data_IF_730481655715
#
_entry.id   IF_730481655715
#
_cell.length_a   1.000
_cell.length_b   1.000
_cell.length_c   1.000
_cell.angle_alpha   90.00
_cell.angle_beta   90.00
_cell.angle_gamma   90.00
#
_symmetry.space_group_name_H-M   'P 1'
#
loop_
_entity.id
_entity.type
_entity.pdbx_description
1 polymer ?
#
# COMPACT_ATOMS: atom_id res chain seq x y z
N UNK A 1 -11.24 -28.17 8.60
CA UNK A 1 -11.03 -27.15 7.74
C UNK A 1 -12.19 -26.52 7.22
N UNK A 2 -12.85 -25.29 7.78
CA UNK A 2 -14.38 -25.20 7.60
C UNK A 2 -14.03 -24.19 6.34
N UNK A 3 -14.92 -24.43 5.29
CA UNK A 3 -14.49 -24.04 4.15
C UNK A 3 -15.24 -22.22 4.62
N UNK A 4 -14.77 -21.13 3.74
CA UNK A 4 -15.85 -20.23 4.27
C UNK A 4 -17.17 -20.09 3.52
N UNK A 5 -18.10 -19.35 4.21
CA UNK A 5 -19.53 -19.31 3.63
C UNK A 5 -19.66 -18.54 2.25
N UNK A 6 -18.62 -18.01 1.42
CA UNK A 6 -18.97 -17.50 0.42
C UNK A 6 -18.89 -18.94 -0.43
N UNK A 7 -17.95 -19.76 -0.42
CA UNK A 7 -17.78 -20.91 -1.34
C UNK A 7 -18.98 -21.91 -1.28
N UNK A 8 -19.62 -22.13 -0.33
CA UNK A 8 -20.87 -22.75 -0.21
C UNK A 8 -21.88 -22.19 -0.54
N UNK A 9 -22.33 -20.89 -0.30
CA UNK A 9 -23.20 -20.30 -1.10
C UNK A 9 -22.97 -20.45 -2.87
N UNK A 10 -21.89 -19.95 -3.16
CA UNK A 10 -21.49 -20.07 -4.63
C UNK A 10 -22.23 -21.48 -5.16
N UNK A 11 -21.61 -22.37 -4.23
CA UNK A 11 -21.89 -23.76 -4.78
C UNK A 11 -23.12 -24.01 -4.79
N UNK A 12 -23.96 -23.69 -3.58
CA UNK A 12 -25.11 -24.15 -3.65
C UNK A 12 -26.25 -22.78 -4.83
N UNK A 13 -26.02 -21.87 -5.27
CA UNK A 13 -25.94 -20.76 -6.12
C UNK A 13 -26.07 -21.72 -7.84
N UNK A 14 -24.88 -22.12 -7.90
CA UNK A 14 -24.75 -23.01 -9.11
C UNK A 14 -25.54 -24.08 -9.02
N UNK A 15 -25.68 -25.00 -8.53
CA UNK A 15 -26.23 -25.72 -8.34
C UNK A 15 -27.65 -25.69 -8.22
N UNK A 16 -28.49 -24.20 -8.22
CA UNK A 16 -29.91 -24.12 -7.91
C UNK A 16 -30.27 -24.50 -6.67
N UNK A 17 -30.25 -24.78 -5.58
CA UNK A 17 -30.21 -25.46 -4.80
C UNK A 17 -30.24 -24.00 -3.37
N UNK A 18 -29.74 -22.99 -3.94
CA UNK A 18 -30.09 -21.68 -2.95
C UNK A 18 -31.40 -21.06 -3.42
N UNK A 19 -32.39 -21.14 -2.53
CA UNK A 19 -33.47 -20.74 -2.06
C UNK A 19 -34.64 -21.81 -2.04
N UNK A 20 -34.12 -22.97 -2.59
CA UNK A 20 -35.28 -24.00 -2.99
C UNK A 20 -34.83 -24.95 -1.38
N UNK A 21 -33.44 -25.15 -1.48
CA UNK A 21 -33.32 -26.12 -0.19
C UNK A 21 -32.54 -25.47 0.93
N UNK A 22 -31.87 -24.50 0.48
CA UNK A 22 -30.95 -24.03 1.76
C UNK A 22 -30.93 -22.40 1.82
N UNK A 23 -31.27 -21.59 2.48
CA UNK A 23 -31.01 -20.51 2.73
C UNK A 23 -29.79 -19.97 3.05
N UNK A 24 -28.93 -18.69 2.84
CA UNK A 24 -28.15 -17.75 3.46
C UNK A 24 -27.70 -18.18 4.30
N UNK A 25 -28.82 -17.49 4.94
CA UNK A 25 -28.76 -17.93 6.80
C UNK A 25 -28.58 -19.11 7.55
N UNK A 26 -29.25 -20.45 6.82
CA UNK A 26 -28.94 -21.84 6.75
C UNK A 26 -27.39 -21.73 6.52
N UNK A 27 -26.74 -21.54 5.48
CA UNK A 27 -25.85 -21.01 5.43
C UNK A 27 -24.68 -20.63 6.36
N UNK A 28 -24.80 -19.72 6.87
CA UNK A 28 -24.02 -18.70 7.88
C UNK A 28 -24.11 -19.36 9.64
N UNK A 29 -25.58 -19.92 9.59
CA UNK A 29 -25.18 -20.82 10.77
C UNK A 29 -24.60 -21.84 10.76
N UNK A 30 -24.63 -22.61 10.14
CA UNK A 30 -23.59 -23.86 9.89
C UNK A 30 -22.31 -23.65 9.50
N UNK A 31 -22.00 -22.14 9.42
CA UNK A 31 -20.52 -21.84 9.37
C UNK A 31 -20.54 -21.45 11.29
N UNK A 32 -21.09 -21.22 11.66
CA UNK A 32 -20.71 -19.99 13.11
C UNK A 32 -20.96 -18.57 12.30
N UNK A 33 -21.69 -18.14 12.00
CA UNK A 33 -21.40 -16.39 11.26
C UNK A 33 -22.70 -16.14 11.61
N UNK A 34 -22.48 -14.96 12.31
CA UNK A 34 -24.10 -14.03 12.33
C UNK A 34 -24.46 -13.57 10.87
N UNK A 35 -25.56 -12.97 10.87
CA UNK A 35 -26.40 -12.72 9.50
C UNK A 35 -25.37 -11.36 9.22
N UNK A 36 -25.48 -10.53 9.79
CA UNK A 36 -24.81 -8.74 9.87
C UNK A 36 -23.13 -9.65 9.16
N UNK A 37 -22.61 -10.19 9.64
CA UNK A 37 -21.15 -10.63 9.13
C UNK A 37 -21.53 -11.77 7.91
N UNK A 38 -22.23 -12.39 7.72
CA UNK A 38 -22.55 -13.15 6.84
C UNK A 38 -22.50 -12.51 5.46
N UNK A 39 -23.80 -11.84 5.21
CA UNK A 39 -23.81 -10.17 4.49
C UNK A 39 -22.47 -9.42 3.94
N UNK A 40 -21.71 -9.03 4.76
CA UNK A 40 -20.36 -8.30 5.03
C UNK A 40 -19.48 -9.34 4.09
N UNK A 41 -19.60 -10.73 4.59
CA UNK A 41 -18.78 -11.42 3.67
C UNK A 41 -18.71 -11.82 2.23
N UNK A 42 -19.91 -11.87 2.05
CA UNK A 42 -20.35 -11.96 0.37
C UNK A 42 -20.50 -10.38 0.15
N UNK A 43 -20.76 -9.45 1.00
CA UNK A 43 -20.26 -8.13 -0.40
C UNK A 43 -18.98 -7.51 -0.70
N UNK A 44 -18.39 -8.49 -0.27
CA UNK A 44 -16.33 -8.19 -0.41
C UNK A 44 -16.24 -8.55 -1.87
N UNK A 45 -15.85 -8.27 -2.56
CA UNK A 45 -16.09 -9.11 -3.96
C UNK A 45 -14.18 -8.81 -3.35
N UNK A 46 -14.10 -10.25 -4.05
CA UNK A 46 -12.99 -10.74 -3.79
C UNK A 46 -12.26 -11.19 -5.12
N UNK A 47 -11.36 -10.07 -5.67
CA UNK A 47 -10.94 -10.05 -6.89
C UNK A 47 -9.95 -10.97 -7.15
N UNK A 48 -8.96 -11.04 -6.35
CA UNK A 48 -7.77 -12.11 -6.31
C UNK A 48 -7.78 -13.09 -5.21
N UNK A 49 -7.64 -14.47 -5.67
CA UNK A 49 -7.03 -15.58 -5.39
C UNK A 49 -7.60 -15.69 -3.54
N UNK A 50 -8.56 -16.32 -2.44
CA UNK A 50 -8.31 -16.22 -0.95
C UNK A 50 -7.33 -16.61 0.08
N UNK A 51 -6.09 -17.22 -0.64
CA UNK A 51 -4.72 -18.00 0.01
C UNK A 51 -3.80 -16.58 0.28
N UNK A 52 -4.02 -15.33 -0.25
CA UNK A 52 -2.88 -14.40 -0.25
C UNK A 52 -2.92 -13.39 1.29
N UNK A 53 -2.44 -13.16 1.91
CA UNK A 53 -2.71 -12.72 3.51
C UNK A 53 -2.34 -11.11 2.94
N UNK A 54 -2.73 -10.64 1.82
CA UNK A 54 -2.75 -9.22 1.85
C UNK A 54 -4.15 -8.78 1.96
N UNK A 55 -4.39 -7.69 2.24
CA UNK A 55 -5.91 -7.01 2.25
C UNK A 55 -6.12 -6.52 1.07
N UNK A 56 -6.72 -7.01 0.51
CA UNK A 56 -7.76 -6.96 -0.56
C UNK A 56 -8.27 -5.10 -1.00
N UNK A 57 -8.43 -4.98 0.21
CA UNK A 57 -9.10 -3.27 0.27
C UNK A 57 -8.14 -2.30 0.76
N UNK A 58 -8.36 -1.04 0.26
CA UNK A 58 -7.39 -0.31 0.52
C UNK A 58 -7.45 -0.01 1.95
N UNK A 59 -6.80 0.08 2.79
CA UNK A 59 -6.58 0.42 4.18
C UNK A 59 -6.80 1.95 4.63
N UNK A 60 -8.64 2.30 4.62
CA UNK A 60 -9.11 3.39 5.14
C UNK A 60 -8.96 3.89 6.65
N UNK A 61 -8.38 2.78 7.13
CA UNK A 61 -8.00 3.07 9.18
C UNK A 61 -6.50 3.82 9.05
N UNK A 62 -5.93 5.04 9.62
CA UNK A 62 -4.93 5.37 10.32
C UNK A 62 -4.87 7.24 9.80
N UNK A 63 -3.89 7.41 10.32
CA UNK A 63 -3.44 8.41 10.35
C UNK A 63 -2.48 9.20 8.79
N UNK A 64 -3.02 10.09 8.02
CA UNK A 64 -2.32 10.41 6.84
C UNK A 64 -0.70 10.61 7.11
N UNK A 65 -0.01 9.92 6.13
CA UNK A 65 1.49 10.16 6.28
C UNK A 65 1.15 11.84 5.41
N UNK A 66 2.42 12.57 6.43
CA UNK A 66 2.86 13.82 6.26
C UNK A 66 3.45 14.47 4.93
N UNK A 67 3.97 13.33 4.98
CA UNK A 67 4.94 13.32 3.17
C UNK A 67 3.87 12.33 2.11
N UNK A 68 2.92 13.07 1.26
CA UNK A 68 2.45 12.42 0.30
C UNK A 68 3.16 11.79 -0.81
N UNK A 69 3.04 10.68 -1.54
CA UNK A 69 3.49 9.86 -2.98
C UNK A 69 4.42 11.29 -3.69
N UNK A 70 3.58 12.17 -3.87
CA UNK A 70 3.73 13.22 -5.28
C UNK A 70 4.95 13.98 -4.60
N UNK A 71 5.18 14.30 -2.92
CA UNK A 71 5.88 15.57 -2.23
C UNK A 71 7.28 14.41 -2.74
N UNK A 72 6.82 13.34 -1.61
CA UNK A 72 8.10 12.04 -2.05
C UNK A 72 9.05 12.26 -3.69
N UNK A 73 8.38 12.30 -4.88
CA UNK A 73 8.61 12.37 -6.05
C UNK A 73 9.83 13.65 -6.39
N UNK A 74 9.09 14.52 -5.79
CA UNK A 74 9.36 16.18 -5.95
C UNK A 74 10.81 15.93 -5.03
N UNK A 75 10.55 15.61 -3.84
CA UNK A 75 11.82 15.46 -3.13
C UNK A 75 12.87 14.62 -3.56
N UNK A 76 12.93 13.90 -4.06
CA UNK A 76 13.99 12.74 -4.67
C UNK A 76 14.00 13.49 -6.22
N UNK A 77 13.87 14.00 -6.86
CA UNK A 77 14.14 14.69 -7.96
C UNK A 77 15.02 15.83 -7.61
N UNK A 78 15.09 16.54 -6.33
CA UNK A 78 15.71 17.70 -5.85
C UNK A 78 16.89 17.33 -5.41
N UNK A 79 16.58 15.86 -4.84
CA UNK A 79 18.22 15.17 -4.66
C UNK A 79 18.65 14.79 -5.92
N UNK A 80 18.11 14.16 -6.74
CA UNK A 80 18.79 13.65 -8.15
C UNK A 80 19.05 14.78 -8.79
N UNK A 81 18.62 16.11 -8.91
CA UNK A 81 19.42 17.13 -9.75
C UNK A 81 19.87 17.73 -9.32
N UNK A 82 19.77 18.05 -8.07
CA UNK A 82 20.11 18.99 -6.80
C UNK A 82 21.68 18.42 -6.60
N UNK A 83 22.81 19.18 -7.52
CA UNK A 83 23.65 19.47 -6.57
C UNK A 83 23.38 20.34 -5.86
N UNK A 84 23.94 20.64 -4.43
CA UNK A 84 23.11 21.31 -3.62
C UNK A 84 24.33 22.26 -3.14
N UNK A 85 25.40 23.33 -4.18
CA UNK A 85 25.86 24.25 -4.13
C UNK A 85 27.45 24.26 -2.75
N UNK A 86 27.79 22.69 -3.26
CA UNK A 86 28.28 22.00 -2.47
C UNK A 86 27.93 22.24 -0.61
N UNK A 87 26.67 22.77 -0.36
CA UNK A 87 26.13 22.18 1.32
C UNK A 87 25.54 21.20 1.03
N UNK A 88 25.79 20.37 2.49
CA UNK A 88 24.86 19.33 2.57
C UNK A 88 23.53 19.77 3.84
N UNK A 89 22.86 19.02 2.69
CA UNK A 89 21.09 19.59 3.56
C UNK A 89 20.85 18.44 4.55
N UNK A 90 20.64 18.72 5.44
CA UNK A 90 20.14 18.33 6.65
C UNK A 90 18.42 17.67 6.27
N UNK A 91 18.35 16.48 7.00
CA UNK A 91 17.01 15.72 6.55
C UNK A 91 15.64 16.47 6.50
N UNK A 92 15.72 17.39 7.34
CA UNK A 92 14.80 18.34 7.70
C UNK A 92 14.59 19.39 7.20
N UNK A 93 15.76 20.03 6.27
CA UNK A 93 15.73 20.67 4.89
C UNK A 93 15.45 20.44 3.65
N UNK A 94 15.46 19.32 3.46
CA UNK A 94 15.30 18.33 1.88
C UNK A 94 13.68 18.88 1.63
N UNK A 95 12.38 18.60 2.00
CA UNK A 95 11.47 19.01 2.15
C UNK A 95 11.49 20.38 1.80
N UNK A 96 11.97 21.44 2.35
CA UNK A 96 11.80 22.50 2.35
C UNK A 96 12.45 23.16 0.82
N UNK A 97 14.09 22.51 0.78
CA UNK A 97 14.59 22.64 -0.88
C UNK A 97 13.58 22.35 -1.66
N UNK A 98 12.99 20.93 -1.80
CA UNK A 98 12.08 20.52 -3.06
C UNK A 98 10.71 21.23 -2.92
N UNK A 99 10.70 22.26 -2.22
CA UNK A 99 9.52 23.24 -2.12
C UNK A 99 8.28 23.28 -1.55
N UNK A 100 8.46 21.94 -0.81
CA UNK A 100 7.31 21.40 0.24
C UNK A 100 7.89 22.00 1.83
N UNK A 101 6.80 23.46 2.41
CA UNK A 101 7.10 23.69 3.65
C UNK A 101 5.86 23.24 4.44
N UNK A 102 6.53 22.07 4.85
CA UNK A 102 6.24 21.37 5.49
C UNK A 102 7.24 20.50 6.99
N UNK A 103 6.50 21.04 8.12
CA UNK A 103 7.55 20.58 9.67
C UNK A 103 7.67 19.19 9.65
N UNK A 104 8.35 18.82 9.24
CA UNK A 104 8.91 17.18 9.33
C UNK A 104 9.74 16.53 9.73
N UNK A 105 9.86 15.54 10.73
CA UNK A 105 11.30 15.26 11.82
C UNK A 105 12.04 14.62 10.12
N UNK A 106 13.70 14.81 10.36
CA UNK A 106 14.43 14.21 10.30
C UNK A 106 14.79 12.61 9.77
N UNK A 107 13.72 11.31 10.96
CA UNK A 107 13.55 10.23 10.79
C UNK A 107 11.99 10.10 10.07
N UNK A 108 11.06 11.09 9.58
CA UNK A 108 9.73 11.07 8.79
C UNK A 108 10.62 10.75 7.82
N UNK A 109 11.35 11.75 7.22
CA UNK A 109 11.80 12.05 5.51
C UNK A 109 12.54 10.65 5.35
N UNK A 110 13.80 10.13 6.74
CA UNK A 110 14.43 9.17 6.32
C UNK A 110 13.42 8.02 5.84
N UNK A 111 12.49 7.86 6.90
CA UNK A 111 11.55 6.91 6.64
C UNK A 111 11.14 6.36 5.29
N UNK A 112 10.31 7.74 5.06
CA UNK A 112 9.66 8.13 4.13
C UNK A 112 10.48 7.27 2.50
N UNK A 113 11.66 8.07 2.53
CA UNK A 113 13.17 7.79 1.10
C UNK A 113 13.37 6.58 1.21
N UNK A 114 13.26 6.17 2.79
CA UNK A 114 13.67 4.23 2.38
C UNK A 114 12.23 3.63 1.56
N UNK A 115 11.42 3.80 1.53
CA UNK A 115 9.99 3.35 1.11
C UNK A 115 10.79 2.89 -0.63
N UNK A 116 11.08 4.87 -1.22
CA UNK A 116 11.71 4.64 -2.06
C UNK A 116 12.80 4.09 -2.76
N UNK A 117 13.67 3.01 -1.51
CA UNK A 117 14.92 3.07 -1.38
C UNK A 117 15.91 3.97 -2.01
N UNK A 118 15.47 4.53 -0.98
CA UNK A 118 16.94 5.68 -1.24
C UNK A 118 18.35 5.37 0.26
N UNK A 119 18.98 5.69 0.03
CA UNK A 119 19.71 6.08 0.87
C UNK A 119 21.19 6.82 0.69
N UNK A 120 21.37 7.29 2.24
CA UNK A 120 22.53 8.56 1.61
C UNK A 120 23.57 7.44 2.09
N UNK A 121 24.64 7.45 1.36
CA UNK A 121 26.00 7.45 0.99
C UNK A 121 27.08 8.13 2.30
N UNK A 122 27.75 7.45 3.31
CA UNK A 122 28.49 8.36 4.08
C UNK A 122 29.70 9.29 3.28
N UNK A 123 30.05 8.62 2.39
CA UNK A 123 31.08 9.16 1.19
C UNK A 123 30.59 9.97 0.04
N UNK A 124 29.55 9.91 -0.97
CA UNK A 124 29.51 10.57 -1.80
C UNK A 124 28.66 11.80 -1.41
N UNK A 125 28.88 13.05 -2.57
CA UNK A 125 28.01 14.31 -2.55
C UNK A 125 26.71 14.03 -2.83
N UNK A 126 26.79 13.35 -4.27
CA UNK A 126 25.63 12.52 -4.48
C UNK A 126 25.32 10.99 -4.01
N UNK A 127 24.19 10.81 -3.34
CA UNK A 127 23.05 9.92 -2.32
C UNK A 127 23.09 8.74 -3.27
N UNK A 128 23.81 7.68 -2.42
CA UNK A 128 23.74 6.25 -3.16
C UNK A 128 22.59 5.56 -3.61
N UNK A 129 22.00 5.17 -4.82
CA UNK A 129 20.76 4.63 -4.80
C UNK A 129 21.56 3.06 -5.71
N UNK A 130 20.60 2.46 -5.18
CA UNK A 130 20.65 0.72 -5.76
C UNK A 130 20.91 1.27 -7.15
N UNK A 131 21.25 -0.11 -8.09
CA UNK A 131 21.44 -0.03 -9.49
C UNK A 131 19.59 -0.81 -9.60
N UNK A 132 19.25 -1.87 -9.18
CA UNK A 132 18.11 -1.92 -9.01
C UNK A 132 17.35 -0.88 -9.22
N UNK A 133 16.87 0.33 -7.95
CA UNK A 133 15.79 0.99 -8.15
C UNK A 133 16.31 2.09 -9.47
N UNK A 134 17.32 2.15 -9.78
CA UNK A 134 17.72 3.19 -10.90
C UNK A 134 16.79 2.46 -12.17
N UNK A 135 17.37 1.20 -12.37
CA UNK A 135 16.44 0.26 -13.29
C UNK A 135 14.83 0.12 -13.21
N UNK A 136 14.13 0.18 -11.89
CA UNK A 136 12.55 0.36 -11.81
C UNK A 136 12.40 1.81 -11.93
N UNK A 137 13.25 2.37 -11.55
CA UNK A 137 12.65 4.35 -12.03
C UNK A 137 12.85 4.21 -13.64
N UNK A 138 13.57 4.27 -14.58
CA UNK A 138 13.38 3.91 -15.85
C UNK A 138 12.59 3.37 -16.67
N UNK A 139 11.58 2.36 -16.07
CA UNK A 139 10.59 1.48 -15.82
C UNK A 139 9.61 2.59 -15.90
N UNK A 140 9.40 2.88 -14.62
CA UNK A 140 8.37 3.45 -14.30
C UNK A 140 8.11 4.50 -15.03
N UNK A 141 9.13 5.74 -15.36
CA UNK A 141 8.89 6.65 -16.38
C UNK A 141 8.88 6.64 -17.46
N UNK A 142 8.60 5.14 -18.14
CA UNK A 142 8.53 4.47 -19.80
C UNK A 142 7.04 4.49 -19.56
N UNK A 143 6.67 4.46 -18.38
CA UNK A 143 4.34 4.31 -18.76
C UNK A 143 3.93 5.58 -18.40
#
# INVERSE_FOLDING_TARGET
RSQRPQGTVDFLRQTGLLGTHATKEQVFRAHGVSHAVGYRILGRTCDIEPRTFHKTFAETRGRKKKLDHQALIQIERCIDEGGFDGRTLSWEGIPAAAGHDIEVSARTVRRALRELNFRRCIACEKQYRSQQSKKKRVEYSRI
#
